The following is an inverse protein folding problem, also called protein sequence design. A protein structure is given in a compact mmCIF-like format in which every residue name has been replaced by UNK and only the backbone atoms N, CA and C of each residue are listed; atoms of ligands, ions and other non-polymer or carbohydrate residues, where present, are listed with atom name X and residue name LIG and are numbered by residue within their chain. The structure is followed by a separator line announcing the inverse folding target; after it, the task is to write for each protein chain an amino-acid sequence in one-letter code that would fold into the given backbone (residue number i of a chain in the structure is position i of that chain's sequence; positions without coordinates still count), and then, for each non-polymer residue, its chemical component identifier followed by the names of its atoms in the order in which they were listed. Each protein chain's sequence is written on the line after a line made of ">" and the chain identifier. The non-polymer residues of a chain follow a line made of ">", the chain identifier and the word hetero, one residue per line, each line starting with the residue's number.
data_IF_217396762306
#
_entry.id   IF_217396762306
#
_cell.length_a   1.000
_cell.length_b   1.000
_cell.length_c   1.000
_cell.angle_alpha   90.00
_cell.angle_beta   90.00
_cell.angle_gamma   90.00
#
_symmetry.space_group_name_H-M   'P 1'
#
loop_
_entity.id
_entity.type
_entity.pdbx_description
1 polymer ?
#
# COMPACT_ATOMS: atom_id res chain seq x y z
N UNK A 1 1.00 -28.30 -7.96
CA UNK A 1 -0.17 -27.10 -8.25
C UNK A 1 0.14 -25.82 -7.65
N UNK A 2 0.39 -25.40 -8.62
CA UNK A 2 0.61 -23.25 -7.92
C UNK A 2 -0.56 -22.91 -7.07
N UNK A 3 -0.04 -22.67 -5.47
CA UNK A 3 -1.11 -22.24 -4.48
C UNK A 3 -1.21 -20.26 -4.45
N UNK A 4 -0.20 -19.78 -4.85
CA UNK A 4 -0.40 -18.42 -4.66
C UNK A 4 0.94 -17.51 -5.48
N UNK A 5 0.58 -16.33 -5.33
CA UNK A 5 1.53 -15.13 -6.07
C UNK A 5 1.66 -14.10 -4.90
N UNK A 6 2.90 -13.77 -4.68
CA UNK A 6 3.26 -12.45 -4.34
C UNK A 6 3.93 -11.31 -5.54
N UNK A 7 3.36 -10.33 -5.20
CA UNK A 7 3.19 -9.73 -6.30
C UNK A 7 3.79 -8.38 -5.43
N UNK A 8 5.24 -8.01 -5.90
CA UNK A 8 6.22 -7.20 -4.97
C UNK A 8 5.96 -5.57 -5.20
N UNK A 9 5.25 -5.45 -6.14
CA UNK A 9 4.98 -3.80 -6.54
C UNK A 9 3.70 -3.56 -7.03
N UNK A 10 2.87 -2.21 -7.60
CA UNK A 10 1.78 -2.00 -8.22
C UNK A 10 1.62 -2.75 -9.78
N UNK A 11 2.49 -2.36 -10.26
CA UNK A 11 2.25 -3.34 -11.70
C UNK A 11 2.39 -4.41 -11.91
N UNK A 12 3.24 -5.16 -11.08
CA UNK A 12 2.93 -6.90 -10.74
C UNK A 12 1.71 -7.17 -10.31
N UNK A 13 1.03 -6.46 -9.29
CA UNK A 13 -0.36 -6.91 -8.96
C UNK A 13 -1.59 -6.58 -9.75
N UNK A 14 -1.42 -5.96 -10.20
CA UNK A 14 -2.20 -5.74 -12.04
C UNK A 14 -1.86 -6.70 -12.53
N UNK A 15 -1.03 -6.80 -13.31
CA UNK A 15 -0.33 -8.14 -14.00
C UNK A 15 -0.66 -9.81 -13.52
N UNK A 16 -0.09 -10.21 -12.00
CA UNK A 16 -0.95 -11.30 -11.31
C UNK A 16 -1.97 -11.90 -11.25
N UNK A 17 -3.04 -10.39 -11.16
CA UNK A 17 -4.64 -10.29 -11.30
C UNK A 17 -4.92 -10.63 -12.58
N UNK A 18 -4.86 -10.33 -13.32
CA UNK A 18 -4.83 -10.64 -14.78
C UNK A 18 -4.66 -11.89 -15.11
N UNK A 19 -3.38 -12.32 -14.66
CA UNK A 19 -3.09 -13.80 -15.26
C UNK A 19 -3.98 -14.70 -14.66
N UNK A 20 -4.10 -14.16 -13.36
CA UNK A 20 -5.25 -15.21 -13.01
C UNK A 20 -6.37 -15.53 -13.15
N UNK A 21 -6.78 -14.07 -13.23
CA UNK A 21 -8.43 -14.06 -14.13
C UNK A 21 -8.40 -14.76 -15.53
N UNK A 22 -7.52 -14.61 -16.22
CA UNK A 22 -7.41 -15.20 -17.79
C UNK A 22 -7.03 -16.39 -17.64
N UNK A 23 -6.73 -17.42 -16.69
CA UNK A 23 -6.71 -18.55 -16.31
C UNK A 23 -7.32 -18.97 -15.79
N UNK A 24 -8.37 -18.17 -15.47
CA UNK A 24 -10.33 -19.13 -14.89
C UNK A 24 -9.87 -19.35 -13.39
N UNK A 25 -8.75 -19.11 -12.59
CA UNK A 25 -8.14 -19.31 -11.19
C UNK A 25 -8.28 -18.56 -10.13
N UNK A 26 -9.05 -17.34 -9.69
CA UNK A 26 -9.77 -17.06 -9.16
C UNK A 26 -10.35 -17.94 -7.80
N UNK A 27 -10.16 -17.13 -6.75
CA UNK A 27 -10.30 -18.28 -5.51
C UNK A 27 -9.31 -19.79 -5.13
N UNK A 28 -9.11 -19.91 -6.32
CA UNK A 28 -8.01 -21.32 -6.50
C UNK A 28 -6.18 -21.07 -6.13
N UNK A 29 -5.62 -19.65 -6.39
CA UNK A 29 -4.64 -19.11 -6.76
C UNK A 29 -4.84 -17.88 -5.96
N UNK A 30 -4.43 -18.07 -4.87
CA UNK A 30 -4.14 -16.74 -3.48
C UNK A 30 -3.02 -15.43 -3.85
N UNK A 31 -3.88 -13.96 -4.05
CA UNK A 31 -2.69 -13.04 -4.56
C UNK A 31 -2.67 -12.05 -3.80
N UNK A 32 -1.32 -11.79 -3.49
CA UNK A 32 -0.58 -11.16 -1.97
C UNK A 32 -0.42 -10.11 -2.63
N UNK A 33 -0.67 -8.60 -2.59
CA UNK A 33 -0.08 -7.26 -4.16
C UNK A 33 0.86 -6.33 -2.97
N UNK A 34 1.62 -5.67 -3.61
CA UNK A 34 1.67 -4.29 -2.86
C UNK A 34 1.07 -2.91 -3.07
N UNK A 35 0.93 -1.81 -2.97
CA UNK A 35 0.50 -0.74 -2.86
C UNK A 35 -0.89 -0.73 -2.86
N UNK A 36 -1.49 -0.04 -2.83
CA UNK A 36 -3.12 1.17 -2.77
C UNK A 36 -3.71 1.52 -4.26
N UNK A 37 -3.62 1.13 -5.31
CA UNK A 37 -4.08 1.78 -6.09
C UNK A 37 -5.84 1.58 -6.31
N UNK A 38 -6.49 2.26 -6.68
CA UNK A 38 -8.11 2.14 -7.15
C UNK A 38 -8.21 0.65 -7.45
N UNK A 39 -7.86 -0.36 -8.51
CA UNK A 39 -8.33 -1.04 -9.53
C UNK A 39 -7.81 -2.78 -7.97
N UNK A 40 -6.14 -2.25 -7.44
CA UNK A 40 -5.91 -3.09 -6.48
C UNK A 40 -6.42 -3.52 -5.22
N UNK A 41 -7.23 -2.13 -4.60
CA UNK A 41 -8.34 -2.06 -3.81
C UNK A 41 -9.89 -2.89 -4.18
N UNK A 42 -10.13 -2.49 -5.48
CA UNK A 42 -11.19 -3.27 -5.93
C UNK A 42 -10.61 -4.47 -6.18
N UNK A 43 -9.49 -5.28 -6.13
CA UNK A 43 -9.47 -6.69 -6.63
C UNK A 43 -9.25 -7.00 -5.11
N UNK A 44 -8.99 -6.62 -3.89
CA UNK A 44 -9.27 -6.60 -2.66
C UNK A 44 -10.74 -7.12 -2.14
N UNK A 45 -11.31 -5.94 -2.67
CA UNK A 45 -13.01 -5.99 -2.58
C UNK A 45 -13.79 -7.23 -3.02
N UNK A 46 -13.52 -7.47 -4.16
CA UNK A 46 -13.68 -8.56 -4.88
C UNK A 46 -13.29 -10.04 -4.35
N UNK A 47 -12.66 -9.85 -3.73
CA UNK A 47 -11.64 -11.37 -2.93
C UNK A 47 -11.06 -11.93 -4.14
N UNK A 48 -10.27 -11.48 -5.39
CA UNK A 48 -9.37 -11.63 -6.03
C UNK A 48 -8.19 -11.83 -5.45
N UNK A 49 -7.90 -10.73 -4.75
CA UNK A 49 -6.37 -10.23 -4.07
C UNK A 49 -6.82 -10.27 -2.68
N UNK A 50 -5.88 -11.46 -2.00
CA UNK A 50 -6.15 -11.90 -0.55
C UNK A 50 -5.97 -10.60 0.77
N UNK A 51 -4.81 -9.64 -0.05
CA UNK A 51 -4.53 -8.76 0.83
C UNK A 51 -3.32 -7.64 0.16
N UNK A 52 -3.31 -6.59 0.39
CA UNK A 52 -2.54 -6.11 -0.18
C UNK A 52 -1.22 -5.43 1.06
N UNK A 53 -0.26 -5.26 0.97
CA UNK A 53 0.72 -3.94 1.67
C UNK A 53 0.98 -3.19 1.32
N UNK A 54 0.20 -2.10 1.92
CA UNK A 54 0.09 -0.30 2.05
C UNK A 54 1.31 0.49 2.07
N UNK A 55 1.71 1.08 1.65
CA UNK A 55 2.91 2.19 2.37
C UNK A 55 2.53 3.18 2.36
N UNK A 56 2.91 4.29 3.17
CA UNK A 56 2.79 5.60 3.37
C UNK A 56 3.65 6.58 2.39
N UNK A 57 2.93 6.88 1.32
CA UNK A 57 4.02 7.54 0.04
C UNK A 57 3.52 9.17 0.48
N UNK A 58 2.39 9.64 0.70
CA UNK A 58 1.96 11.05 1.41
C UNK A 58 3.22 11.21 2.34
N UNK A 59 3.41 10.56 3.67
CA UNK A 59 3.98 11.15 4.51
C UNK A 59 5.57 10.75 3.63
N UNK A 60 5.90 9.62 3.07
CA UNK A 60 7.60 9.95 2.06
C UNK A 60 7.27 11.26 1.50
N UNK A 61 5.93 11.31 0.60
CA UNK A 61 6.42 13.16 0.01
C UNK A 61 6.37 14.54 1.18
N UNK A 62 5.84 14.16 2.13
CA UNK A 62 5.72 15.51 3.10
C UNK A 62 7.50 15.46 4.32
N UNK A 63 7.51 14.16 4.44
CA UNK A 63 8.88 14.36 5.38
C UNK A 63 10.43 14.90 4.68
N UNK A 64 10.07 13.78 2.82
CA UNK A 64 11.23 14.40 2.18
C UNK A 64 11.56 15.73 1.75
N UNK A 65 10.10 16.40 1.75
CA UNK A 65 10.58 18.05 1.49
C UNK A 65 10.89 18.89 2.03
N UNK A 66 10.49 18.31 3.58
CA UNK A 66 10.58 18.91 4.96
C UNK A 66 12.20 18.64 5.53
N UNK A 67 12.35 17.47 5.04
CA UNK A 67 13.87 16.95 5.18
C UNK A 67 14.91 17.67 4.81
N UNK A 68 14.51 18.00 2.79
CA UNK A 68 15.53 19.46 2.48
C UNK A 68 15.14 20.81 2.74
N UNK A 69 14.29 20.96 3.28
CA UNK A 69 14.25 22.34 3.68
C UNK A 69 15.12 22.79 4.89
N UNK A 70 15.54 21.41 5.92
CA UNK A 70 16.24 21.73 6.92
C UNK A 70 17.44 21.68 6.45
N UNK A 71 17.74 20.70 5.60
CA UNK A 71 19.31 20.39 4.78
C UNK A 71 19.36 21.72 4.41
N UNK A 72 18.99 22.78 3.47
CA UNK A 72 19.24 23.91 3.12
C UNK A 72 19.43 24.94 4.06
N UNK A 73 19.01 24.90 5.20
CA UNK A 73 19.36 25.56 6.77
C UNK A 73 20.02 25.30 7.53
N UNK A 74 20.61 24.74 6.98
CA UNK A 74 21.87 23.88 8.31
C UNK A 74 20.81 23.72 9.25
N UNK A 75 19.79 23.41 9.38
CA UNK A 75 18.90 22.38 10.47
C UNK A 75 19.34 21.01 10.69
N UNK A 76 18.81 20.71 12.16
CA UNK A 76 19.10 18.87 12.37
C UNK A 76 17.82 18.25 11.42
N UNK A 77 18.34 17.08 10.51
CA UNK A 77 17.77 16.54 10.00
C UNK A 77 17.86 14.87 10.19
N UNK A 78 16.54 14.35 9.76
CA UNK A 78 16.80 12.75 10.04
C UNK A 78 17.29 11.95 8.47
N UNK A 79 18.48 11.63 8.75
CA UNK A 79 18.84 10.75 7.63
C UNK A 79 18.24 9.22 7.21
N UNK A 80 17.39 8.68 8.04
CA UNK A 80 16.97 7.43 7.30
C UNK A 80 15.34 7.81 8.23
N UNK A 81 14.23 7.43 7.58
CA UNK A 81 12.69 7.21 7.97
C UNK A 81 11.88 6.23 7.76
N UNK A 82 11.32 5.62 9.25
CA UNK A 82 10.42 4.35 8.73
C UNK A 82 8.97 4.97 8.46
N UNK A 83 9.01 4.98 7.09
CA UNK A 83 7.37 5.60 7.00
C UNK A 83 6.24 4.63 7.09
N UNK A 84 6.77 3.47 7.95
CA UNK A 84 5.44 2.36 7.85
C UNK A 84 5.24 1.80 6.63
N UNK A 85 4.69 0.77 7.18
CA UNK A 85 3.58 -0.30 5.89
C UNK A 85 2.21 -0.99 7.03
N UNK A 86 1.23 -1.98 6.17
CA UNK A 86 0.35 -2.18 6.59
C UNK A 86 -0.65 -2.78 6.14
N UNK A 87 -0.79 -4.07 6.48
CA UNK A 87 -1.71 -5.26 5.52
C UNK A 87 -2.87 -4.40 5.72
N UNK A 88 -3.52 -4.21 4.23
CA UNK A 88 -5.29 -3.97 3.90
C UNK A 88 -6.04 -5.39 3.32
N UNK A 89 -6.46 -5.73 3.87
CA UNK A 89 -7.41 -6.98 3.32
C UNK A 89 -9.14 -6.60 3.00
N UNK A 90 -9.81 -7.39 2.93
CA UNK A 90 -11.47 -7.16 2.87
C UNK A 90 -11.93 -6.88 4.13
N UNK A 91 -11.45 -7.66 5.16
CA UNK A 91 -11.94 -7.08 7.10
C UNK A 91 -11.59 -5.95 7.63
N UNK A 92 -11.02 -5.19 7.24
CA UNK A 92 -10.23 -3.77 7.36
C UNK A 92 -9.84 -2.62 6.44
N UNK A 93 -10.62 -2.71 5.45
CA UNK A 93 -10.69 -1.59 4.29
C UNK A 93 -11.61 -0.99 4.85
N UNK A 94 -12.62 -0.82 6.06
CA UNK A 94 -13.45 0.34 6.59
C UNK A 94 -12.75 0.52 7.39
N UNK A 95 -11.56 0.58 8.39
CA UNK A 95 -10.97 0.69 9.71
C UNK A 95 -10.14 2.07 9.12
N UNK A 96 -10.60 3.33 9.80
CA UNK A 96 -10.04 5.10 9.93
C UNK A 96 -8.44 4.90 9.36
N UNK A 97 -7.94 3.83 9.99
CA UNK A 97 -6.63 3.96 10.26
C UNK A 97 -5.89 3.19 9.11
N UNK A 98 -6.74 2.13 8.36
CA UNK A 98 -6.50 2.04 6.86
C UNK A 98 -6.63 2.97 6.09
N UNK A 99 -7.85 3.60 5.95
CA UNK A 99 -8.10 4.43 5.29
C UNK A 99 -7.17 5.43 4.92
N UNK A 100 -6.44 6.00 5.44
CA UNK A 100 -5.49 6.60 5.42
C UNK A 100 -4.49 6.77 4.78
N UNK A 101 -3.93 5.27 4.69
CA UNK A 101 -3.21 4.80 3.74
C UNK A 101 -3.48 4.52 2.35
N UNK A 102 -4.72 4.15 2.05
CA UNK A 102 -5.55 3.92 0.70
C UNK A 102 -6.16 5.46 0.46
N UNK A 103 -6.53 6.15 1.10
CA UNK A 103 -6.80 7.31 0.52
C UNK A 103 -6.59 8.73 1.14
N UNK A 104 -5.15 8.93 1.23
CA UNK A 104 -4.75 10.33 2.12
C UNK A 104 -5.54 11.38 1.49
N UNK A 105 -5.57 12.50 2.47
CA UNK A 105 -5.99 13.47 2.17
C UNK A 105 -5.32 14.73 2.98
N UNK A 106 -4.73 15.90 2.21
CA UNK A 106 -5.01 16.93 2.93
C UNK A 106 -5.23 17.43 4.31
N UNK A 107 -4.78 17.78 5.45
CA UNK A 107 -5.41 17.78 6.55
C UNK A 107 -5.75 16.31 7.59
N UNK A 108 -5.13 14.93 7.22
CA UNK A 108 -5.70 14.13 7.88
C UNK A 108 -4.67 13.92 8.58
N UNK A 109 -4.71 13.61 9.63
CA UNK A 109 -4.05 13.08 11.08
C UNK A 109 -2.72 12.53 10.97
N UNK A 110 -1.26 13.27 11.14
CA UNK A 110 -0.20 12.66 11.03
C UNK A 110 -0.51 10.86 11.48
N UNK A 111 -0.30 10.52 9.72
CA UNK A 111 -0.37 9.00 9.95
C UNK A 111 -0.09 8.35 10.74
N UNK A 112 -0.65 6.86 11.49
CA UNK A 112 -0.81 6.45 11.92
C UNK A 112 0.71 5.99 12.02
N UNK A 113 1.93 5.86 13.37
CA UNK A 113 2.94 4.91 13.24
C UNK A 113 2.45 3.77 13.54
N UNK A 114 2.78 3.03 12.62
CA UNK A 114 2.32 1.27 12.74
C UNK A 114 3.61 0.69 13.17
N UNK A 115 4.47 1.40 13.43
CA UNK A 115 6.18 0.82 14.10
C UNK A 115 5.66 -0.60 14.44
#
# INVERSE_FOLDING_TARGET
>A
DLKGIFAANESSDVGAVEAVRIAHRVGKIKVVGWDTSPDEVDGVRQGIVAGLVSQDPFRMGYDGVRTAAAMLRNQPHVANENTGALMVTKTNLNNPVVRQFVTPRCGSPAQVDVG
#
